data_IF_611620684800
#
_entry.id   IF_611620684800
#
_cell.length_a   1.000
_cell.length_b   1.000
_cell.length_c   1.000
_cell.angle_alpha   90.00
_cell.angle_beta   90.00
_cell.angle_gamma   90.00
#
_symmetry.space_group_name_H-M   'P 1'
#
loop_
_entity.id
_entity.type
_entity.pdbx_description
1 polymer ?
#
# COMPACT_ATOMS: atom_id res chain seq x y z
N UNK A 1 -2.47 2.14 23.51
CA UNK A 1 -4.12 2.37 23.88
C UNK A 1 -4.43 3.93 23.29
N UNK A 2 -4.24 4.35 21.97
CA UNK A 2 -4.48 5.82 21.95
C UNK A 2 -5.74 5.71 21.59
N UNK A 3 -6.09 7.12 21.82
CA UNK A 3 -7.29 7.50 21.17
C UNK A 3 -9.23 6.95 21.66
N UNK A 4 -9.01 7.92 23.03
CA UNK A 4 -10.62 7.59 23.72
C UNK A 4 -11.38 9.29 23.50
N UNK A 5 -10.58 9.89 22.31
CA UNK A 5 -11.58 11.18 22.37
C UNK A 5 -12.18 11.65 21.07
N UNK A 6 -12.89 11.55 20.71
CA UNK A 6 -13.11 11.84 19.08
C UNK A 6 -12.66 13.24 18.59
N UNK A 7 -12.53 14.04 19.48
CA UNK A 7 -11.52 15.29 19.19
C UNK A 7 -10.26 15.22 18.76
N UNK A 8 -9.53 14.51 19.61
CA UNK A 8 -8.15 14.03 18.88
C UNK A 8 -7.81 13.41 17.70
N UNK A 9 -9.00 12.42 17.30
CA UNK A 9 -9.21 11.96 15.82
C UNK A 9 -9.68 12.95 15.19
N UNK A 10 -10.29 13.84 15.09
CA UNK A 10 -10.93 15.06 13.84
C UNK A 10 -9.41 15.95 14.23
N UNK A 11 -8.65 16.27 14.86
CA UNK A 11 -7.43 16.92 15.06
C UNK A 11 -6.21 16.32 14.21
N UNK A 12 -5.87 15.09 14.51
CA UNK A 12 -5.04 14.60 13.85
C UNK A 12 -5.67 14.51 12.22
N UNK A 13 -6.68 13.84 12.13
CA UNK A 13 -7.34 14.14 10.49
C UNK A 13 -7.11 14.99 9.80
N UNK A 14 -7.15 16.70 10.73
CA UNK A 14 -7.15 17.86 9.90
C UNK A 14 -5.80 17.93 9.67
N UNK A 15 -4.84 17.71 10.64
CA UNK A 15 -3.74 18.11 10.10
C UNK A 15 -2.64 17.53 9.66
N UNK A 16 -3.30 16.02 9.16
CA UNK A 16 -2.57 15.54 8.24
C UNK A 16 -3.32 15.81 6.58
N UNK A 17 -4.48 16.21 6.47
CA UNK A 17 -5.35 16.84 5.65
C UNK A 17 -4.74 18.45 4.75
N UNK A 18 -4.20 19.24 6.28
CA UNK A 18 -3.86 20.48 5.89
C UNK A 18 -1.88 19.98 5.37
N UNK A 19 -1.46 19.39 6.08
CA UNK A 19 -0.38 18.67 5.79
C UNK A 19 0.09 18.27 4.06
N UNK A 20 -1.13 17.00 3.34
CA UNK A 20 -0.99 17.03 2.35
C UNK A 20 -1.62 18.29 0.86
N UNK A 21 -2.07 19.17 1.69
CA UNK A 21 -2.40 20.18 0.57
C UNK A 21 -2.06 20.61 0.49
N UNK A 22 -0.53 21.43 1.31
CA UNK A 22 0.70 22.28 1.10
C UNK A 22 0.64 22.12 -0.41
N UNK A 23 1.40 20.76 -0.83
CA UNK A 23 1.84 20.38 -2.05
C UNK A 23 0.98 21.21 -3.35
N UNK A 24 0.04 20.50 -3.34
CA UNK A 24 -1.01 21.05 -4.35
C UNK A 24 -1.45 22.43 -4.10
N UNK A 25 -1.93 22.63 -3.29
CA UNK A 25 -1.41 24.53 -3.30
C UNK A 25 0.15 24.84 -3.63
N UNK A 26 0.74 24.43 -3.46
CA UNK A 26 2.40 25.58 -3.77
C UNK A 26 2.67 25.12 -5.10
N UNK A 27 1.85 24.07 -6.30
CA UNK A 27 2.28 23.79 -7.22
C UNK A 27 0.74 24.92 -8.01
N UNK A 28 -0.29 24.98 -7.62
CA UNK A 28 -1.35 25.76 -8.11
C UNK A 28 -0.87 27.31 -7.94
N UNK A 29 -0.08 27.70 -6.91
CA UNK A 29 0.18 29.22 -6.54
C UNK A 29 1.10 29.63 -7.36
N UNK A 30 2.41 28.49 -7.63
CA UNK A 30 3.71 28.52 -8.12
C UNK A 30 2.90 29.00 -9.47
N UNK A 31 2.14 28.10 -10.25
CA UNK A 31 2.15 27.96 -11.90
C UNK A 31 1.17 29.09 -11.94
N UNK A 32 -0.12 29.75 -11.37
CA UNK A 32 -0.89 30.72 -11.42
C UNK A 32 -0.05 32.12 -11.34
N UNK A 33 0.97 31.75 -10.05
CA UNK A 33 1.99 33.28 -10.07
C UNK A 33 2.82 33.70 -11.46
N UNK A 34 3.02 32.18 -12.30
CA UNK A 34 3.64 32.19 -13.66
C UNK A 34 2.83 32.82 -15.31
N UNK A 35 1.84 32.74 -14.79
CA UNK A 35 0.62 32.67 -15.78
C UNK A 35 -0.21 33.95 -15.61
N UNK A 36 -0.15 34.65 -14.30
CA UNK A 36 -1.01 35.86 -14.00
C UNK A 36 -0.34 36.67 -12.98
N UNK A 37 -0.17 37.62 -12.79
CA UNK A 37 -0.02 38.59 -12.02
C UNK A 37 -1.12 39.02 -11.11
N UNK A 38 -0.27 37.99 -9.71
CA UNK A 38 -1.23 38.00 -8.38
C UNK A 38 -1.31 39.35 -8.19
N UNK A 39 -2.84 39.43 -7.74
CA UNK A 39 -2.78 40.86 -6.98
C UNK A 39 -2.31 40.99 -5.46
N UNK A 40 -2.34 39.75 -4.83
CA UNK A 40 -1.50 39.73 -3.27
C UNK A 40 0.36 39.43 -3.53
N UNK A 41 0.90 39.94 -2.97
CA UNK A 41 2.49 40.16 -2.64
C UNK A 41 2.43 39.48 -1.58
N UNK A 42 3.31 37.86 -1.29
CA UNK A 42 3.52 36.70 -0.20
C UNK A 42 5.00 37.45 0.00
N UNK A 43 5.61 37.02 0.54
CA UNK A 43 6.99 37.62 1.78
C UNK A 43 7.52 36.73 0.66
N UNK A 44 9.11 37.05 0.14
CA UNK A 44 9.64 36.67 -0.57
C UNK A 44 10.26 35.05 -0.30
N UNK A 45 10.16 34.89 1.03
CA UNK A 45 10.74 33.75 1.71
C UNK A 45 9.36 32.89 1.76
N UNK A 46 8.51 33.29 1.55
CA UNK A 46 7.16 31.98 1.45
C UNK A 46 7.12 31.60 0.37
N UNK A 47 7.06 32.77 -0.85
CA UNK A 47 7.24 32.34 -2.44
C UNK A 47 8.50 31.40 -2.62
N UNK A 48 9.88 31.59 -1.84
CA UNK A 48 11.04 30.77 -2.37
C UNK A 48 10.14 29.63 -1.82
N UNK A 49 9.79 29.13 -0.47
CA UNK A 49 9.53 28.00 -0.02
C UNK A 49 8.37 27.52 -0.98
N UNK A 50 7.24 27.46 -1.35
CA UNK A 50 6.08 27.19 -1.90
C UNK A 50 6.83 27.47 -3.49
N UNK A 51 7.50 27.82 -3.72
CA UNK A 51 8.69 26.94 -4.96
C UNK A 51 9.44 26.18 -4.86
N UNK A 52 10.03 26.02 -3.73
CA UNK A 52 10.97 24.60 -3.53
C UNK A 52 9.92 23.47 -3.00
N UNK A 53 8.54 23.54 -2.52
CA UNK A 53 8.09 22.87 -2.29
C UNK A 53 7.45 22.18 -3.75
N UNK A 54 6.28 23.13 -4.57
CA UNK A 54 6.57 22.25 -5.71
C UNK A 54 7.39 22.06 -6.76
N UNK A 55 8.34 22.51 -6.73
CA UNK A 55 9.50 21.57 -7.89
C UNK A 55 10.34 20.52 -7.15
N UNK A 56 10.00 20.11 -5.12
CA UNK A 56 10.21 19.34 -4.84
C UNK A 56 9.07 17.55 -5.56
N UNK A 57 7.52 18.20 -5.08
CA UNK A 57 6.38 17.84 -5.80
C UNK A 57 6.61 17.02 -6.88
N UNK A 58 7.02 17.52 -8.29
CA UNK A 58 7.12 17.90 -9.67
C UNK A 58 8.13 16.55 -10.06
N UNK A 59 9.44 17.36 -9.60
CA UNK A 59 10.56 16.76 -9.82
C UNK A 59 11.77 15.76 -9.35
N UNK A 60 10.90 15.19 -8.19
CA UNK A 60 11.17 14.11 -7.43
C UNK A 60 9.81 13.49 -6.93
N UNK A 61 8.73 13.71 -6.39
CA UNK A 61 7.84 13.01 -6.01
C UNK A 61 7.00 12.36 -7.22
N UNK A 62 6.55 13.10 -8.72
CA UNK A 62 5.87 12.58 -9.38
C UNK A 62 6.82 11.58 -10.26
N UNK A 63 8.11 11.68 -10.54
CA UNK A 63 9.06 10.66 -11.47
C UNK A 63 9.31 9.38 -10.47
N UNK A 64 9.65 9.31 -9.08
CA UNK A 64 9.95 8.81 -8.14
C UNK A 64 8.33 7.74 -8.21
N UNK A 65 7.71 8.37 -8.11
CA UNK A 65 5.76 7.60 -8.10
C UNK A 65 5.83 6.84 -9.40
N UNK A 66 5.72 7.51 -10.62
CA UNK A 66 5.79 6.47 -11.53
C UNK A 66 6.70 5.82 -11.82
N UNK A 67 8.16 5.53 -11.36
CA UNK A 67 9.37 4.56 -11.17
C UNK A 67 8.94 3.81 -10.32
N UNK A 68 8.30 4.00 -9.39
CA UNK A 68 8.30 2.60 -8.52
C UNK A 68 7.19 1.95 -8.58
N UNK A 69 6.13 2.43 -9.12
CA UNK A 69 4.55 1.85 -9.47
C UNK A 69 4.85 1.19 -10.93
N UNK A 70 6.05 1.40 -11.47
CA UNK A 70 6.48 0.52 -12.44
C UNK A 70 5.96 -0.93 -12.18
N UNK A 71 5.26 -2.03 -13.23
CA UNK A 71 4.96 -3.57 -12.80
C UNK A 71 6.37 -3.90 -12.92
N UNK A 72 7.19 -4.78 -11.40
CA UNK A 72 7.71 -5.04 -10.67
C UNK A 72 8.44 -6.50 -11.71
N UNK A 73 10.01 -6.60 -12.35
CA UNK A 73 10.28 -7.64 -13.07
C UNK A 73 10.49 -8.66 -12.62
N UNK A 74 9.92 -9.51 -12.29
CA UNK A 74 10.19 -10.86 -11.50
C UNK A 74 10.94 -11.68 -12.33
N UNK A 75 11.73 -12.75 -11.43
CA UNK A 75 12.29 -13.73 -12.06
C UNK A 75 11.65 -14.85 -12.65
N UNK A 76 12.29 -15.47 -13.71
CA UNK A 76 11.72 -16.62 -14.41
C UNK A 76 11.07 -17.56 -13.55
N UNK A 77 9.72 -18.26 -13.09
CA UNK A 77 9.04 -18.75 -12.47
C UNK A 77 9.89 -20.38 -11.83
N UNK A 78 10.12 -20.54 -11.07
CA UNK A 78 11.01 -21.80 -10.59
C UNK A 78 10.22 -22.98 -11.73
N UNK A 79 10.34 -24.12 -11.82
CA UNK A 79 10.22 -25.30 -12.27
C UNK A 79 8.75 -25.67 -11.77
N UNK A 80 7.75 -26.55 -12.37
CA UNK A 80 6.48 -26.62 -11.82
C UNK A 80 6.93 -27.78 -10.52
N UNK A 81 7.99 -28.52 -10.64
CA UNK A 81 8.25 -29.31 -9.90
C UNK A 81 8.51 -28.71 -8.39
N UNK A 82 9.76 -27.34 -8.42
CA UNK A 82 9.97 -26.99 -7.42
C UNK A 82 9.17 -26.35 -7.02
N UNK A 83 8.13 -25.74 -7.59
CA UNK A 83 6.35 -24.52 -6.99
C UNK A 83 5.71 -25.81 -6.65
N UNK A 84 5.74 -26.84 -6.86
CA UNK A 84 4.48 -27.64 -5.92
C UNK A 84 5.12 -28.12 -4.56
N UNK A 85 6.52 -28.51 -4.67
CA UNK A 85 7.05 -28.61 -3.72
C UNK A 85 7.53 -27.30 -2.63
N UNK A 86 7.47 -26.00 -2.55
CA UNK A 86 7.13 -24.89 -2.23
C UNK A 86 5.56 -24.42 -1.49
N UNK A 87 4.84 -24.95 -2.28
CA UNK A 87 3.27 -25.15 -2.27
C UNK A 87 2.76 -25.74 -1.27
N UNK A 88 3.09 -27.33 -0.87
CA UNK A 88 3.37 -28.79 -0.16
C UNK A 88 3.93 -28.08 1.53
N UNK A 89 5.50 -27.30 1.32
CA UNK A 89 6.29 -26.64 2.42
C UNK A 89 5.74 -25.78 2.88
N UNK A 90 5.06 -24.43 2.02
CA UNK A 90 4.14 -23.45 3.08
C UNK A 90 2.91 -23.86 3.74
N UNK A 91 2.02 -25.02 2.88
CA UNK A 91 1.10 -25.16 3.84
C UNK A 91 1.05 -26.27 5.01
N UNK A 92 2.00 -27.26 4.61
CA UNK A 92 2.01 -27.92 5.82
C UNK A 92 1.94 -27.32 7.09
N UNK A 93 2.86 -26.28 7.18
CA UNK A 93 2.93 -25.47 8.33
C UNK A 93 1.69 -24.09 8.85
N UNK A 94 0.37 -24.28 7.88
CA UNK A 94 -0.42 -23.42 8.78
C UNK A 94 -1.20 -24.03 9.32
N UNK A 95 -1.43 -24.01 10.73
CA UNK A 95 -2.29 -24.11 11.62
C UNK A 95 -3.70 -24.35 11.73
N UNK A 96 -4.08 -23.09 10.83
CA UNK A 96 -5.54 -23.00 10.29
C UNK A 96 -5.48 -22.27 9.06
N UNK A 97 -6.15 -23.45 8.04
CA UNK A 97 -6.23 -22.97 6.64
C UNK A 97 -7.28 -22.21 6.43
N UNK A 98 -8.58 -22.10 7.54
CA UNK A 98 -9.60 -21.19 6.88
C UNK A 98 -9.11 -19.90 7.44
N UNK A 99 -8.56 -19.55 8.50
CA UNK A 99 -8.12 -18.39 8.70
C UNK A 99 -6.85 -17.54 7.98
N UNK A 100 -5.85 -18.82 7.49
CA UNK A 100 -4.53 -18.44 6.24
C UNK A 100 -5.58 -17.41 5.49
N UNK A 101 -6.00 -18.70 4.78
CA UNK A 101 -7.37 -17.89 3.62
C UNK A 101 -7.47 -16.50 3.71
N UNK A 102 -8.56 -16.28 5.23
CA UNK A 102 -8.87 -15.37 4.96
C UNK A 102 -8.51 -14.08 5.50
N UNK A 103 -7.16 -14.18 6.13
CA UNK A 103 -6.08 -13.24 6.26
C UNK A 103 -5.48 -12.47 4.71
N UNK A 104 -5.72 -13.35 3.94
CA UNK A 104 -4.99 -13.25 1.97
C UNK A 104 -6.11 -12.86 1.38
N UNK A 105 -7.33 -12.75 2.21
CA UNK A 105 -8.72 -12.20 1.50
C UNK A 105 -8.94 -11.17 2.40
N UNK A 106 -8.48 -10.62 2.96
CA UNK A 106 -8.84 -8.94 3.96
C UNK A 106 -9.63 -9.22 4.45
N UNK A 107 -9.68 -10.52 4.88
CA UNK A 107 -10.84 -10.64 6.24
C UNK A 107 -12.34 -10.97 5.59
N UNK A 108 -12.14 -11.12 4.61
CA UNK A 108 -13.54 -11.66 3.52
C UNK A 108 -14.07 -12.77 4.67
N UNK A 109 -15.73 -12.92 4.32
CA UNK A 109 -16.91 -14.38 4.70
C UNK A 109 -16.14 -15.17 3.76
N UNK A 110 -15.87 -16.56 4.49
CA UNK A 110 -15.41 -17.58 3.82
C UNK A 110 -16.57 -18.42 3.14
N UNK A 111 -17.59 -17.39 3.01
CA UNK A 111 -18.64 -17.93 1.68
C UNK A 111 -18.43 -16.75 0.45
N UNK A 112 -17.67 -16.16 0.81
CA UNK A 112 -17.54 -14.97 -0.59
C UNK A 112 -15.83 -14.96 -1.22
N UNK A 113 -15.44 -16.13 -0.12
CA UNK A 113 -14.04 -16.94 -1.08
C UNK A 113 -14.56 -18.54 -1.95
N UNK A 114 -14.38 -18.31 -3.08
CA UNK A 114 -15.15 -18.90 -3.82
C UNK A 114 -13.92 -19.92 -4.69
N UNK A 115 -14.14 -20.53 -5.76
CA UNK A 115 -12.93 -21.30 -6.09
C UNK A 115 -11.97 -20.56 -7.25
N UNK A 116 -12.47 -19.81 -7.92
CA UNK A 116 -11.85 -18.91 -8.73
C UNK A 116 -10.78 -17.65 -8.14
N UNK A 117 -11.32 -17.17 -7.10
CA UNK A 117 -10.71 -16.20 -6.04
C UNK A 117 -9.45 -17.19 -5.72
N UNK A 118 -9.39 -18.26 -5.02
CA UNK A 118 -8.47 -19.21 -5.21
C UNK A 118 -7.49 -19.30 -5.98
N UNK A 119 -8.02 -19.38 -7.14
CA UNK A 119 -6.88 -19.81 -8.55
C UNK A 119 -6.35 -18.53 -8.82
N UNK A 120 -6.72 -17.34 -8.56
CA UNK A 120 -6.54 -15.72 -8.72
C UNK A 120 -5.31 -15.71 -7.79
N UNK A 121 -5.48 -16.62 -6.27
CA UNK A 121 -4.56 -16.01 -5.56
C UNK A 121 -3.15 -16.83 -5.13
N UNK A 122 -3.62 -18.24 -6.10
CA UNK A 122 -2.20 -19.10 -6.67
C UNK A 122 -1.41 -18.05 -7.82
N UNK A 123 -1.94 -18.35 -8.66
CA UNK A 123 -1.73 -17.34 -10.05
C UNK A 123 -0.69 -16.26 -9.70
N UNK A 124 -1.19 -15.68 -8.82
CA UNK A 124 -0.34 -14.56 -7.90
C UNK A 124 0.59 -15.23 -7.10
N UNK A 125 0.60 -16.05 -6.22
CA UNK A 125 1.73 -16.14 -5.09
C UNK A 125 3.04 -16.85 -5.65
N UNK A 126 2.35 -18.12 -6.58
CA UNK A 126 3.37 -19.28 -6.94
C UNK A 126 3.80 -18.99 -8.57
N UNK A 127 3.09 -18.21 -9.20
CA UNK A 127 3.65 -17.72 -10.77
C UNK A 127 3.73 -16.39 -11.32
N UNK A 128 3.61 -15.34 -10.05
CA UNK A 128 3.80 -13.91 -9.73
C UNK A 128 3.16 -13.45 -10.98
N UNK A 129 2.04 -13.58 -11.72
CA UNK A 129 1.21 -13.34 -12.88
C UNK A 129 -0.03 -12.77 -12.27
N UNK A 130 -0.53 -11.70 -12.96
CA UNK A 130 -2.29 -11.24 -12.76
C UNK A 130 -2.70 -11.99 -13.70
N UNK A 131 -2.37 -12.12 -14.82
CA UNK A 131 -2.82 -12.59 -16.22
C UNK A 131 -2.49 -13.79 -16.59
N UNK A 132 -4.25 -14.69 -16.62
CA UNK A 132 -4.54 -16.17 -16.51
C UNK A 132 -4.00 -16.64 -17.99
N UNK A 133 -2.98 -17.65 -17.69
CA UNK A 133 -2.65 -18.28 -19.10
C UNK A 133 -2.65 -19.77 -18.77
N UNK A 134 -3.89 -20.46 -19.98
CA UNK A 134 -4.34 -21.63 -20.06
C UNK A 134 -3.12 -22.73 -19.38
N UNK A 135 -1.93 -22.39 -19.57
CA UNK A 135 -0.94 -23.08 -19.43
C UNK A 135 -0.34 -23.78 -17.83
N UNK A 136 -1.01 -23.25 -16.96
CA UNK A 136 -1.12 -23.34 -15.94
C UNK A 136 -2.07 -23.85 -15.17
N UNK A 137 -2.99 -23.90 -15.73
CA UNK A 137 -5.14 -24.18 -15.30
C UNK A 137 -5.19 -25.56 -14.69
N UNK A 138 -4.19 -26.85 -15.21
CA UNK A 138 -3.91 -27.52 -14.68
C UNK A 138 -2.73 -27.68 -13.17
N UNK A 139 -2.52 -26.82 -13.38
CA UNK A 139 -1.25 -26.81 -11.78
C UNK A 139 -2.21 -26.04 -10.53
N UNK A 140 -3.01 -25.03 -11.02
CA UNK A 140 -3.80 -23.95 -10.31
C UNK A 140 -5.08 -25.50 -9.57
N UNK A 141 -5.19 -26.12 -10.77
CA UNK A 141 -6.58 -26.54 -10.07
C UNK A 141 -5.95 -27.69 -9.26
N UNK A 142 -4.57 -28.56 -9.63
CA UNK A 142 -4.10 -29.02 -8.69
C UNK A 142 -3.81 -28.41 -7.11
N UNK A 143 -3.39 -27.19 -7.17
CA UNK A 143 -3.39 -26.60 -5.66
C UNK A 143 -5.03 -26.67 -5.26
N UNK A 144 -5.72 -25.94 -6.09
CA UNK A 144 -7.43 -25.68 -5.27
C UNK A 144 -7.78 -26.84 -4.98
N UNK A 145 -7.73 -27.89 -5.23
CA UNK A 145 -7.92 -29.22 -4.85
C UNK A 145 -7.18 -29.64 -3.52
N UNK A 146 -6.01 -29.24 -3.69
CA UNK A 146 -4.67 -29.85 -1.89
C UNK A 146 -5.56 -28.73 -1.14
N UNK A 147 -5.85 -27.63 -1.46
CA UNK A 147 -6.07 -26.38 -0.16
C UNK A 147 -7.82 -26.97 0.18
N UNK A 148 -8.42 -27.24 -0.89
CA UNK A 148 -10.06 -27.69 -0.42
C UNK A 148 -9.67 -29.47 0.77
N UNK A 149 -8.48 -29.69 0.53
CA UNK A 149 -8.32 -30.94 1.51
C UNK A 149 -7.99 -30.40 2.36
N UNK A 150 -7.13 -29.45 2.48
CA UNK A 150 -6.50 -28.79 3.88
C UNK A 150 -7.85 -28.21 4.54
N UNK A 151 -8.90 -27.71 4.09
CA UNK A 151 -9.94 -26.50 4.69
C UNK A 151 -11.14 -27.95 5.24
N UNK A 152 -10.86 -29.49 4.88
CA UNK A 152 -11.67 -30.38 5.29
C UNK A 152 -13.17 -30.17 4.43
N UNK A 153 -13.27 -28.96 3.34
CA UNK A 153 -14.10 -28.67 2.69
C UNK A 153 -14.54 -28.45 1.16
N UNK A 154 -15.26 -28.23 0.36
CA UNK A 154 -15.19 -27.60 -1.22
C UNK A 154 -15.50 -26.28 -1.04
N UNK A 155 -15.19 -25.68 -1.84
CA UNK A 155 -15.06 -24.28 -2.06
C UNK A 155 -16.88 -24.20 -2.82
N UNK A 156 -17.20 -23.02 -2.89
CA UNK A 156 -18.13 -23.00 -3.95
C UNK A 156 -17.70 -22.66 -5.03
N UNK A 157 -18.48 -23.23 -6.10
CA UNK A 157 -17.99 -23.18 -7.69
C UNK A 157 -18.54 -21.56 -7.83
N UNK A 158 -17.43 -21.37 -8.90
CA UNK A 158 -17.43 -19.35 -9.86
C UNK A 158 -16.90 -18.80 -8.73
N UNK A 159 -17.07 -17.21 -8.88
CA UNK A 159 -16.34 -16.28 -8.61
C UNK A 159 -16.98 -15.35 -7.27
N UNK A 160 -17.03 -15.31 -6.01
CA UNK A 160 -17.47 -14.53 -5.51
C UNK A 160 -16.50 -13.09 -5.18
N UNK A 161 -17.05 -12.45 -4.41
CA UNK A 161 -16.52 -11.01 -4.28
C UNK A 161 -15.42 -10.54 -3.80
N UNK A 162 -14.47 -11.71 -3.05
CA UNK A 162 -13.78 -11.61 -2.03
C UNK A 162 -12.45 -11.29 -3.03
N UNK A 163 -11.84 -9.89 -2.82
CA UNK A 163 -10.15 -9.78 -3.11
C UNK A 163 -9.33 -10.30 -2.67
N UNK A 164 -8.17 -11.39 -3.39
CA UNK A 164 -6.80 -11.74 -2.74
C UNK A 164 -5.90 -10.63 -2.31
N UNK A 165 -4.96 -10.23 -1.92
CA UNK A 165 -3.40 -9.47 -1.53
C UNK A 165 -2.80 -10.17 -2.84
N UNK A 166 -2.70 -8.97 -3.78
CA UNK A 166 -1.42 -9.56 -4.68
C UNK A 166 -0.35 -8.42 -4.38
N UNK A 167 0.26 -8.72 -3.36
CA UNK A 167 1.42 -7.53 -2.88
C UNK A 167 2.70 -7.22 -3.72
N UNK A 168 2.76 -7.73 -4.80
CA UNK A 168 3.94 -7.75 -5.88
C UNK A 168 3.14 -6.99 -7.25
N UNK A 169 1.58 -7.14 -7.40
CA UNK A 169 0.92 -7.00 -8.60
C UNK A 169 0.39 -5.96 -8.18
N UNK A 170 -0.31 -5.55 -7.01
CA UNK A 170 -1.04 -4.37 -7.08
C UNK A 170 -0.37 -3.10 -6.41
N UNK A 171 -0.91 -2.14 -7.22
CA UNK A 171 -0.33 -0.82 -7.00
C UNK A 171 -0.49 -0.51 -5.50
N UNK A 172 0.71 0.06 -5.33
CA UNK A 172 0.78 0.69 -3.75
C UNK A 172 0.47 2.05 -3.69
N UNK A 173 -0.52 2.11 -2.71
CA UNK A 173 -1.10 3.82 -2.28
C UNK A 173 -0.04 4.65 -2.11
N UNK A 174 0.85 5.17 -2.79
CA UNK A 174 1.96 6.24 -2.63
C UNK A 174 1.57 7.04 -2.19
N UNK A 175 1.08 7.78 -0.50
CA UNK A 175 1.00 8.86 -0.25
C UNK A 175 2.12 10.11 -0.36
N UNK A 176 1.38 11.33 -0.66
CA UNK A 176 2.71 12.16 -1.47
C UNK A 176 3.05 12.77 0.68
N UNK A 177 3.89 12.57 0.95
CA UNK A 177 4.91 13.36 2.20
C UNK A 177 5.15 14.47 1.31
N UNK A 178 4.76 15.99 2.03
CA UNK A 178 5.20 17.05 1.77
C UNK A 178 7.11 17.33 2.27
N UNK A 179 7.49 18.29 1.23
CA UNK A 179 8.94 18.51 1.69
C UNK A 179 9.04 19.41 3.35
N UNK A 180 7.93 19.75 3.60
CA UNK A 180 7.66 20.44 4.88
C UNK A 180 7.75 19.02 6.18
N UNK A 181 7.33 18.13 5.84
CA UNK A 181 6.89 16.84 6.35
C UNK A 181 7.91 15.99 6.73
N UNK A 182 9.14 16.16 5.62
CA UNK A 182 10.56 15.72 6.13
C UNK A 182 11.71 16.73 6.78
N UNK A 183 11.19 17.89 6.60
CA UNK A 183 11.92 19.08 7.46
C UNK A 183 11.05 18.60 8.87
N UNK A 184 10.40 18.67 9.09
CA UNK A 184 9.81 18.10 10.77
C UNK A 184 10.54 17.22 10.94
N UNK A 185 10.19 16.32 10.63
CA UNK A 185 10.93 14.53 10.82
C UNK A 185 12.22 14.76 11.50
N UNK A 186 13.23 15.07 9.92
CA UNK A 186 14.24 15.77 10.28
C UNK A 186 15.02 15.95 11.38
N UNK A 187 14.04 17.05 11.80
CA UNK A 187 14.40 17.96 12.95
C UNK A 187 14.35 17.34 14.37
N UNK A 188 13.53 16.58 14.54
CA UNK A 188 13.25 15.61 15.35
C UNK A 188 14.48 14.62 16.00
N UNK A 189 14.70 14.05 14.83
CA UNK A 189 15.91 13.24 14.92
C UNK A 189 16.85 13.09 15.32
N UNK A 190 17.30 14.60 15.31
CA UNK A 190 18.54 15.59 14.92
C UNK A 190 18.65 16.12 16.55
N UNK A 191 17.39 15.99 17.14
CA UNK A 191 17.36 16.95 18.51
C UNK A 191 18.13 16.50 19.58
N UNK A 192 18.93 16.33 20.30
CA UNK A 192 19.63 15.48 21.39
C UNK A 192 18.90 15.93 22.51
N UNK A 193 17.63 15.45 23.29
CA UNK A 193 16.66 15.52 24.48
C UNK A 193 15.52 17.03 24.18
N UNK A 194 14.41 16.48 23.80
CA UNK A 194 13.08 16.41 24.17
C UNK A 194 12.13 15.65 23.84
N UNK A 195 12.07 14.22 24.80
CA UNK A 195 11.80 13.03 24.76
C UNK A 195 10.23 13.33 25.11
N UNK A 196 9.22 14.09 25.74
CA UNK A 196 8.36 13.47 26.40
C UNK A 196 7.63 14.48 25.65
N UNK A 197 7.65 15.59 24.82
CA UNK A 197 6.25 16.31 24.57
C UNK A 197 6.15 15.64 22.75
N UNK A 198 6.89 15.54 22.03
CA UNK A 198 7.05 14.84 21.04
C UNK A 198 7.07 13.37 20.96
N UNK A 199 7.52 12.48 21.50
CA UNK A 199 7.54 11.26 21.74
C UNK A 199 5.72 10.84 21.49
N UNK A 200 4.89 12.02 22.06
CA UNK A 200 3.46 11.47 21.90
C UNK A 200 2.71 11.79 20.23
N UNK A 201 3.54 13.03 19.90
CA UNK A 201 2.93 13.50 18.14
C UNK A 201 3.78 12.11 17.18
N UNK A 202 4.88 11.59 17.64
CA UNK A 202 5.56 10.68 16.64
C UNK A 202 4.86 9.04 17.13
N UNK A 203 4.58 8.88 18.23
CA UNK A 203 4.13 7.58 18.62
C UNK A 203 2.34 8.02 18.01
N UNK A 204 1.89 9.28 17.49
CA UNK A 204 0.53 9.27 17.24
C UNK A 204 1.06 9.18 15.71
N UNK A 205 1.82 9.54 15.10
CA UNK A 205 1.97 9.26 13.67
C UNK A 205 2.40 7.81 13.06
N UNK A 206 3.29 7.40 13.80
CA UNK A 206 4.09 5.61 13.72
C UNK A 206 3.01 4.80 13.79
N UNK A 207 1.97 5.18 14.09
CA UNK A 207 1.15 4.39 14.02
C UNK A 207 -0.02 4.36 13.09
N UNK A 208 0.19 5.38 12.12
CA UNK A 208 -0.82 4.96 10.59
C UNK A 208 0.60 4.67 9.20
#
# INVERSE_FOLDING_TARGET
MAGTSLWDYIFIRTCIFLLHLVAPLSVVYSLASLLVRLPFQLPRELRAWLALEALFYLAVYLPLKEYLQRAAKHPVPPCRADRRKLFLQCHNNVPDPAQYLRKWFRGAPASEIKRDNVKDFFQWAFLNTGEHDPAYDEELEEYTQEMERLLGRKLELGRGNAKCLRLTLDKVEMLHRSLTWYLVSYSQDYAPKRHIMYARLLTLLLLL
#
